data_IF_136893337790
#
_entry.id   IF_136893337790
#
_cell.length_a   1.000
_cell.length_b   1.000
_cell.length_c   1.000
_cell.angle_alpha   90.00
_cell.angle_beta   90.00
_cell.angle_gamma   90.00
#
_symmetry.space_group_name_H-M   'P 1'
#
loop_
_entity.id
_entity.type
_entity.pdbx_description
1 polymer ?
#
# COMPACT_ATOMS: atom_id res chain seq x y z
N UNK A 1 19.94 16.56 -47.35
CA UNK A 1 19.97 15.88 -45.82
C UNK A 1 19.16 15.62 -45.23
N UNK A 2 19.16 13.97 -45.19
CA UNK A 2 17.63 12.92 -44.47
C UNK A 2 18.25 12.96 -43.15
N UNK A 3 16.49 13.54 -42.45
CA UNK A 3 16.36 13.77 -41.38
C UNK A 3 15.74 12.37 -41.20
N UNK A 4 16.88 11.62 -40.50
CA UNK A 4 16.12 10.00 -39.60
C UNK A 4 15.89 10.19 -38.26
N UNK A 5 14.26 10.76 -38.47
CA UNK A 5 13.61 10.98 -37.10
C UNK A 5 13.29 9.03 -36.92
N UNK A 6 14.53 9.12 -35.10
CA UNK A 6 14.44 7.82 -34.51
C UNK A 6 12.85 8.38 -33.78
N UNK A 7 11.62 7.48 -34.40
CA UNK A 7 10.48 7.44 -34.03
C UNK A 7 11.21 6.43 -32.57
N UNK A 8 11.59 7.10 -31.32
CA UNK A 8 11.35 6.10 -30.05
C UNK A 8 9.84 5.24 -30.14
N UNK A 9 10.23 4.05 -29.69
CA UNK A 9 9.33 3.01 -29.55
C UNK A 9 8.41 3.37 -28.58
N UNK A 10 7.37 4.24 -28.35
CA UNK A 10 6.73 4.60 -27.32
C UNK A 10 5.63 3.33 -27.11
N UNK A 11 4.76 3.82 -26.09
CA UNK A 11 3.91 3.24 -25.89
C UNK A 11 2.40 3.17 -26.30
N UNK A 12 2.43 2.46 -27.36
CA UNK A 12 1.20 3.01 -28.34
C UNK A 12 -0.06 3.06 -27.96
N UNK A 13 -0.64 1.89 -27.30
CA UNK A 13 -1.69 1.41 -26.37
C UNK A 13 -1.57 1.71 -25.02
N UNK A 14 -1.71 2.98 -24.68
CA UNK A 14 -1.86 3.53 -23.22
C UNK A 14 -3.33 3.22 -22.85
N UNK A 15 -3.19 2.79 -21.78
CA UNK A 15 -4.63 2.43 -21.15
C UNK A 15 -5.28 4.06 -20.62
N UNK A 16 -6.36 4.08 -20.97
CA UNK A 16 -7.04 5.54 -20.27
C UNK A 16 -7.39 5.38 -18.83
N UNK A 17 -8.21 6.13 -18.51
CA UNK A 17 -8.67 6.45 -17.06
C UNK A 17 -9.89 5.32 -16.63
N UNK A 18 -10.01 4.88 -17.42
CA UNK A 18 -11.17 4.04 -17.52
C UNK A 18 -10.90 2.19 -17.70
N UNK A 19 -9.48 2.13 -17.99
CA UNK A 19 -8.89 0.74 -18.23
C UNK A 19 -7.60 0.49 -17.12
N UNK A 20 -8.21 -0.07 -16.16
CA UNK A 20 -6.74 -0.79 -15.18
C UNK A 20 -6.15 -1.68 -16.04
N UNK A 21 -4.73 -1.35 -15.02
CA UNK A 21 -3.40 -2.15 -15.55
C UNK A 21 -3.29 -3.18 -14.51
N UNK A 22 -2.79 -3.89 -14.60
CA UNK A 22 -2.74 -5.33 -13.50
C UNK A 22 -1.60 -5.78 -14.13
N UNK A 23 -0.76 -6.60 -12.70
CA UNK A 23 0.13 -7.49 -12.51
C UNK A 23 -0.02 -8.78 -12.45
N UNK A 24 0.20 -10.10 -13.15
CA UNK A 24 -0.06 -11.44 -13.29
C UNK A 24 1.21 -12.36 -13.67
N UNK A 25 1.60 -13.27 -13.07
CA UNK A 25 2.31 -14.26 -13.66
C UNK A 25 2.59 -15.54 -12.61
N UNK A 26 3.38 -16.36 -13.04
CA UNK A 26 3.83 -17.53 -12.18
C UNK A 26 4.48 -16.63 -11.14
N UNK A 27 4.99 -15.50 -11.24
CA UNK A 27 6.31 -14.98 -10.57
C UNK A 27 5.16 -13.52 -9.36
N UNK A 28 4.32 -13.45 -9.48
CA UNK A 28 3.15 -12.58 -8.57
C UNK A 28 2.40 -13.62 -7.66
N UNK A 29 1.39 -13.51 -7.03
CA UNK A 29 0.88 -14.01 -6.11
C UNK A 29 -0.45 -14.73 -6.59
N UNK A 30 -1.00 -14.10 -7.93
CA UNK A 30 -2.08 -15.28 -8.56
C UNK A 30 -1.28 -16.05 -9.30
N UNK A 31 -0.16 -16.33 -8.92
CA UNK A 31 0.57 -17.64 -10.08
C UNK A 31 0.43 -17.88 -11.21
N UNK A 32 -0.06 -16.69 -11.59
CA UNK A 32 -0.35 -17.09 -12.98
C UNK A 32 -1.51 -17.09 -13.40
N UNK A 33 -2.94 -17.02 -12.61
CA UNK A 33 -3.97 -16.80 -13.48
C UNK A 33 -4.43 -15.90 -13.27
N UNK A 34 -4.88 -15.14 -14.56
CA UNK A 34 -5.08 -13.47 -15.13
C UNK A 34 -6.24 -13.57 -14.43
N UNK A 35 -7.14 -14.07 -13.66
CA UNK A 35 -8.48 -13.76 -13.48
C UNK A 35 -8.32 -13.58 -12.18
N UNK A 36 -7.31 -13.88 -11.38
CA UNK A 36 -7.05 -13.35 -10.13
C UNK A 36 -6.08 -12.20 -10.42
N UNK A 37 -5.45 -11.22 -11.42
CA UNK A 37 -4.38 -10.80 -11.13
C UNK A 37 -4.69 -9.54 -10.83
N UNK A 38 -3.80 -8.67 -9.93
CA UNK A 38 -3.79 -7.83 -8.84
C UNK A 38 -3.87 -6.36 -9.70
N UNK A 39 -5.01 -5.74 -9.54
CA UNK A 39 -4.76 -4.98 -10.21
C UNK A 39 -3.68 -3.57 -9.60
N UNK A 40 -3.31 -2.69 -10.29
CA UNK A 40 -2.96 -1.81 -9.48
C UNK A 40 -3.54 -0.19 -9.62
N UNK A 41 -3.01 0.48 -8.90
CA UNK A 41 -3.41 1.68 -8.55
C UNK A 41 -3.00 3.27 -9.37
N UNK A 42 -3.79 3.38 -9.98
CA UNK A 42 -3.52 4.44 -10.56
C UNK A 42 -3.08 5.69 -9.73
N UNK A 43 -1.90 6.49 -9.89
CA UNK A 43 -1.61 7.09 -9.55
C UNK A 43 -1.47 8.57 -10.11
N UNK A 44 -1.87 8.50 -11.15
CA UNK A 44 -1.62 10.14 -12.67
C UNK A 44 -1.92 8.93 -13.32
N UNK A 45 -2.00 10.05 -14.76
CA UNK A 45 -1.80 9.60 -16.23
C UNK A 45 -0.80 9.02 -16.46
N UNK A 46 -0.90 7.81 -16.84
CA UNK A 46 0.25 6.83 -17.45
C UNK A 46 1.28 6.21 -16.15
N UNK A 47 0.48 6.42 -14.85
CA UNK A 47 1.36 6.10 -13.71
C UNK A 47 0.46 5.14 -13.12
N UNK A 48 1.30 3.82 -12.39
CA UNK A 48 0.31 2.76 -11.87
C UNK A 48 1.38 2.13 -10.40
N UNK A 49 0.92 1.86 -9.78
CA UNK A 49 1.43 1.74 -8.55
C UNK A 49 0.69 0.03 -7.70
N UNK A 50 1.80 -0.70 -7.13
CA UNK A 50 1.30 -2.05 -6.53
C UNK A 50 1.80 -2.34 -5.56
N UNK A 51 1.63 -3.09 -4.26
CA UNK A 51 2.45 -3.40 -3.54
C UNK A 51 2.22 -5.30 -3.50
N UNK A 52 2.82 -5.77 -3.98
CA UNK A 52 2.64 -7.50 -3.78
C UNK A 52 3.89 -8.23 -3.55
N UNK A 53 3.86 -9.34 -3.21
CA UNK A 53 4.88 -10.30 -3.33
C UNK A 53 5.55 -10.93 -4.54
N UNK A 54 6.44 -10.75 -5.03
CA UNK A 54 7.40 -11.86 -5.96
C UNK A 54 8.28 -12.61 -5.42
N UNK A 55 8.27 -13.40 -6.71
CA UNK A 55 9.10 -14.72 -6.17
C UNK A 55 10.46 -14.67 -7.65
N UNK A 56 11.59 -14.75 -6.53
CA UNK A 56 12.81 -14.53 -7.48
C UNK A 56 12.42 -15.22 -8.82
N UNK A 57 13.57 -14.94 -9.85
CA UNK A 57 13.64 -15.61 -11.24
C UNK A 57 11.94 -16.13 -11.48
N UNK A 58 11.18 -16.05 -11.30
CA UNK A 58 9.69 -16.35 -11.73
C UNK A 58 9.54 -15.20 -13.27
N UNK A 59 8.58 -15.65 -13.80
CA UNK A 59 8.14 -14.26 -14.90
C UNK A 59 6.61 -13.73 -14.41
N UNK A 60 6.90 -12.35 -14.85
CA UNK A 60 5.71 -11.86 -14.22
C UNK A 60 5.11 -11.02 -15.61
N UNK A 61 4.32 -10.12 -15.85
CA UNK A 61 3.84 -9.03 -16.89
C UNK A 61 2.62 -7.90 -16.20
N UNK A 62 2.70 -7.02 -17.13
CA UNK A 62 1.82 -6.13 -16.80
C UNK A 62 0.93 -6.31 -17.82
N UNK A 63 -0.27 -5.95 -17.15
CA UNK A 63 -1.67 -5.74 -18.62
C UNK A 63 -2.71 -5.27 -18.35
N UNK A 64 -3.49 -4.54 -19.72
CA UNK A 64 -4.84 -3.89 -19.87
C UNK A 64 -5.41 -4.24 -20.82
N UNK A 65 -6.60 -3.83 -20.92
CA UNK A 65 -7.95 -3.73 -22.25
C UNK A 65 -7.90 -2.55 -22.55
N UNK A 66 -7.07 -2.26 -23.53
CA UNK A 66 -7.32 -1.18 -23.82
C UNK A 66 -8.04 -1.22 -25.28
N UNK A 67 -9.42 0.05 -25.40
CA UNK A 67 -10.01 -0.20 -26.41
C UNK A 67 -10.76 -1.73 -26.72
N UNK A 68 -11.28 -2.77 -25.81
CA UNK A 68 -11.69 -3.77 -26.18
C UNK A 68 -10.62 -4.94 -26.30
N UNK A 69 -8.71 -4.30 -26.34
CA UNK A 69 -7.90 -5.00 -26.70
C UNK A 69 -6.97 -5.63 -25.67
N UNK A 70 -6.34 -6.47 -25.68
CA UNK A 70 -5.43 -7.03 -24.66
C UNK A 70 -4.36 -6.76 -24.65
N UNK A 71 -3.43 -5.67 -23.87
CA UNK A 71 -2.43 -5.51 -23.78
C UNK A 71 -1.48 -5.81 -23.15
N UNK A 72 -0.24 -6.06 -23.19
CA UNK A 72 1.17 -6.59 -22.03
C UNK A 72 1.96 -5.64 -22.55
N UNK A 73 2.47 -5.44 -21.35
CA UNK A 73 3.61 -4.56 -20.93
C UNK A 73 4.70 -5.03 -20.21
N UNK A 74 6.16 -5.02 -20.44
CA UNK A 74 7.43 -5.81 -19.99
C UNK A 74 8.23 -4.64 -19.72
N UNK A 75 9.76 -5.14 -19.11
CA UNK A 75 10.73 -4.68 -19.08
C UNK A 75 12.07 -4.97 -19.89
N UNK A 76 12.33 -4.12 -20.76
CA UNK A 76 13.59 -4.98 -22.13
C UNK A 76 15.02 -5.17 -20.98
N UNK A 77 15.87 -5.52 -21.43
CA UNK A 77 17.10 -5.59 -20.99
C UNK A 77 18.25 -4.37 -20.52
N UNK A 78 17.23 -3.48 -21.05
CA UNK A 78 17.90 -1.87 -20.91
C UNK A 78 17.08 -1.39 -20.10
N UNK A 79 15.89 -1.77 -19.28
CA UNK A 79 15.42 -1.34 -18.05
C UNK A 79 13.92 -0.27 -18.86
N UNK A 80 14.16 -0.39 -19.63
CA UNK A 80 13.07 0.17 -20.55
C UNK A 80 11.72 -0.69 -20.63
N UNK A 81 10.28 0.19 -20.04
CA UNK A 81 9.03 -0.34 -20.45
C UNK A 81 8.69 -0.31 -21.48
N UNK A 82 8.13 -1.29 -22.19
CA UNK A 82 7.83 -1.56 -23.70
C UNK A 82 6.20 -2.31 -23.78
N UNK A 83 5.50 -2.13 -24.59
CA UNK A 83 4.46 -2.81 -25.07
C UNK A 83 4.93 -4.22 -25.84
N UNK A 84 4.39 -5.14 -25.39
CA UNK A 84 4.77 -6.46 -26.11
C UNK A 84 3.99 -6.55 -27.41
N UNK A 85 4.78 -7.03 -28.18
CA UNK A 85 4.18 -7.20 -30.03
C UNK A 85 3.22 -8.89 -29.86
N UNK A 86 2.13 -9.13 -30.66
CA UNK A 86 1.81 -9.84 -31.05
C UNK A 86 2.82 -11.21 -30.90
N UNK A 87 3.28 -12.21 -30.32
CA UNK A 87 3.63 -13.65 -30.51
C UNK A 87 4.81 -13.54 -29.95
N UNK A 88 5.15 -12.46 -29.05
CA UNK A 88 6.59 -11.98 -28.40
C UNK A 88 6.06 -13.00 -27.09
N UNK A 89 7.22 -13.48 -26.40
CA UNK A 89 7.01 -13.88 -24.75
C UNK A 89 7.62 -13.25 -23.58
N UNK A 90 7.96 -11.75 -23.95
CA UNK A 90 8.50 -10.72 -23.24
C UNK A 90 7.80 -10.63 -21.78
N UNK A 91 8.68 -11.27 -20.73
CA UNK A 91 8.12 -10.69 -19.05
C UNK A 91 9.28 -9.92 -18.59
N UNK A 92 8.81 -10.10 -17.37
CA UNK A 92 9.64 -9.56 -15.99
C UNK A 92 10.11 -10.34 -15.04
N UNK A 93 11.01 -10.24 -14.58
CA UNK A 93 11.62 -11.02 -12.93
C UNK A 93 12.39 -10.08 -12.09
N UNK A 94 12.54 -10.50 -10.95
CA UNK A 94 13.14 -9.76 -9.61
C UNK A 94 14.13 -10.73 -9.21
N UNK A 95 15.60 -10.64 -9.09
CA UNK A 95 16.17 -11.08 -8.58
C UNK A 95 16.51 -11.94 -6.87
N UNK A 96 15.11 -11.52 -6.66
CA UNK A 96 15.13 -11.85 -5.22
C UNK A 96 13.55 -11.73 -4.44
N UNK A 97 13.44 -12.57 -3.76
CA UNK A 97 11.74 -13.07 -3.42
C UNK A 97 11.54 -11.77 -2.20
N UNK A 98 10.24 -11.39 -2.34
CA UNK A 98 9.94 -10.61 -1.42
C UNK A 98 9.01 -9.84 -1.53
N UNK A 99 8.47 -8.62 -0.77
CA UNK A 99 6.91 -7.90 -1.14
C UNK A 99 7.74 -6.20 -1.76
N UNK A 100 7.43 -6.29 -2.55
CA UNK A 100 7.80 -4.76 -3.59
C UNK A 100 6.63 -3.90 -3.54
N UNK A 101 6.60 -2.39 -3.74
CA UNK A 101 6.06 -1.60 -4.35
C UNK A 101 6.78 -1.30 -5.66
N UNK A 102 5.83 -1.66 -6.84
CA UNK A 102 6.10 -1.41 -7.77
C UNK A 102 5.50 -0.34 -8.60
N UNK A 103 6.19 1.08 -9.18
CA UNK A 103 5.70 1.74 -10.21
C UNK A 103 6.04 1.60 -11.08
N UNK A 104 4.96 2.20 -12.39
CA UNK A 104 5.36 1.81 -13.69
C UNK A 104 4.92 3.39 -14.28
N UNK A 105 5.52 4.04 -15.51
CA UNK A 105 5.14 5.27 -15.46
C UNK A 105 5.06 5.23 -17.31
N UNK A 106 4.30 4.94 -17.77
CA UNK A 106 3.88 4.18 -19.50
C UNK A 106 4.59 5.68 -20.24
N UNK A 107 4.25 6.69 -19.74
CA UNK A 107 4.41 7.66 -20.32
C UNK A 107 6.48 8.00 -20.34
N UNK A 108 6.93 7.70 -19.28
CA UNK A 108 8.32 7.89 -19.27
C UNK A 108 8.82 6.66 -19.87
N UNK A 109 8.29 5.30 -19.96
CA UNK A 109 8.47 4.33 -20.17
C UNK A 109 9.93 3.47 -18.93
N UNK A 110 9.06 4.06 -17.84
CA UNK A 110 9.80 3.87 -16.76
C UNK A 110 9.30 2.58 -15.79
N UNK A 111 10.11 1.67 -14.87
CA UNK A 111 9.45 0.93 -13.93
C UNK A 111 10.62 1.05 -12.45
N UNK A 112 10.39 0.93 -11.78
CA UNK A 112 10.74 0.82 -9.87
C UNK A 112 10.17 0.09 -9.41
N UNK A 113 11.08 -0.98 -8.82
CA UNK A 113 11.22 -1.94 -8.01
C UNK A 113 11.61 -1.34 -6.30
N UNK A 114 10.75 -1.05 -5.39
CA UNK A 114 10.62 -0.55 -3.67
C UNK A 114 10.82 -1.60 -2.60
N UNK A 115 11.70 -2.19 -2.24
CA UNK A 115 11.59 -3.52 -1.26
C UNK A 115 10.95 -2.88 -0.04
N UNK A 116 10.11 -3.65 0.18
CA UNK A 116 9.32 -3.59 1.27
C UNK A 116 9.77 -4.26 2.57
N UNK A 117 10.16 -3.18 3.61
CA UNK A 117 10.65 -4.29 5.17
C UNK A 117 9.22 -3.97 6.38
N UNK A 118 9.17 -3.68 7.18
CA UNK A 118 8.74 -3.56 8.14
C UNK A 118 7.59 -2.43 7.87
N UNK A 119 6.21 -3.00 8.65
CA UNK A 119 4.96 -2.10 8.26
C UNK A 119 4.66 -2.31 9.87
N UNK A 120 4.32 -1.24 10.20
CA UNK A 120 3.65 -1.10 11.87
C UNK A 120 3.35 0.64 12.15
N UNK A 121 2.02 0.07 12.94
CA UNK A 121 1.55 1.03 13.60
C UNK A 121 2.57 1.73 14.40
N UNK A 122 2.33 2.76 14.32
CA UNK A 122 2.75 3.24 15.88
C UNK A 122 2.90 4.73 16.53
N UNK A 123 2.25 4.37 18.00
CA UNK A 123 1.74 5.18 18.94
C UNK A 123 3.36 6.29 19.35
N UNK A 124 2.84 7.79 19.19
CA UNK A 124 3.83 8.70 19.29
C UNK A 124 4.38 8.76 21.06
N UNK A 125 3.31 8.38 21.48
CA UNK A 125 3.40 8.34 23.21
C UNK A 125 4.29 7.52 23.91
N UNK A 126 5.10 7.08 24.38
CA UNK A 126 6.33 5.99 24.42
C UNK A 126 6.91 5.13 23.58
N UNK A 127 6.96 5.35 22.58
CA UNK A 127 7.77 4.71 21.17
C UNK A 127 7.20 2.72 21.16
N UNK A 128 5.94 3.60 21.11
CA UNK A 128 4.75 2.07 20.86
C UNK A 128 5.19 1.67 19.40
N UNK A 129 5.06 0.54 19.34
CA UNK A 129 5.09 -0.17 18.03
C UNK A 129 4.17 -1.62 17.97
N UNK A 130 3.23 -1.15 16.89
CA UNK A 130 2.53 -2.93 16.73
C UNK A 130 2.72 -2.99 15.56
N UNK A 131 3.37 -4.10 15.19
CA UNK A 131 4.03 -4.67 13.68
C UNK A 131 2.46 -5.32 13.31
N UNK A 132 2.55 -4.90 11.93
CA UNK A 132 1.92 -5.33 10.67
C UNK A 132 2.23 -7.17 10.61
N UNK A 133 1.63 -8.25 10.03
CA UNK A 133 1.61 -9.30 9.18
C UNK A 133 1.20 -8.99 7.63
N UNK A 134 1.97 -9.18 6.97
CA UNK A 134 1.74 -9.35 5.16
C UNK A 134 0.16 -10.17 4.88
N UNK A 135 -1.14 -9.95 4.45
CA UNK A 135 -2.04 -10.55 3.97
C UNK A 135 -2.11 -11.24 2.44
N UNK A 136 -1.20 -10.76 1.71
CA UNK A 136 -1.75 -10.56 0.28
C UNK A 136 -2.26 -9.29 -0.40
N UNK A 137 -1.83 -9.75 -1.41
CA UNK A 137 -2.36 -8.55 -2.98
C UNK A 137 -2.40 -7.01 -2.17
N UNK A 138 -1.02 -6.72 -1.53
CA UNK A 138 -0.81 -5.46 -0.78
C UNK A 138 -1.90 -4.93 0.30
N UNK A 139 -2.15 -6.26 1.05
CA UNK A 139 -2.70 -6.03 2.57
C UNK A 139 -1.66 -6.05 3.58
N UNK A 140 -1.75 -5.58 4.83
CA UNK A 140 -1.06 -5.78 5.93
C UNK A 140 -2.19 -5.70 7.08
N UNK A 141 -2.06 -6.45 7.85
CA UNK A 141 -3.18 -6.28 8.87
C UNK A 141 -2.42 -7.22 10.07
N UNK A 142 -3.28 -6.90 11.50
CA UNK A 142 -3.31 -7.69 12.75
C UNK A 142 -4.35 -7.65 13.31
N UNK A 143 -4.70 -9.06 13.76
CA UNK A 143 -6.17 -9.57 14.52
C UNK A 143 -6.07 -9.32 15.82
N UNK A 144 -6.94 -8.99 16.36
CA UNK A 144 -7.00 -8.56 18.23
C UNK A 144 -5.85 -7.94 19.07
N UNK A 145 -5.81 -6.86 18.62
CA UNK A 145 -4.71 -5.66 18.42
C UNK A 145 -5.34 -4.97 19.87
N UNK A 146 -4.54 -5.00 20.43
CA UNK A 146 -5.42 -4.24 22.31
C UNK A 146 -4.95 -2.84 21.91
N UNK A 147 -5.60 -1.62 21.29
CA UNK A 147 -4.83 -0.22 21.51
C UNK A 147 -4.10 0.14 22.93
N UNK A 148 -3.33 1.33 23.29
CA UNK A 148 -3.21 1.80 23.66
C UNK A 148 -2.96 3.26 23.79
N UNK A 149 -3.24 3.99 24.59
CA UNK A 149 -2.98 5.26 25.41
C UNK A 149 -1.88 5.64 26.30
N UNK A 150 -1.01 5.77 26.16
CA UNK A 150 0.03 6.87 27.45
C UNK A 150 0.17 8.00 27.71
N UNK A 151 -0.38 8.41 29.33
CA UNK A 151 -0.32 9.46 29.43
C UNK A 151 0.94 10.36 29.85
N UNK A 152 0.69 11.84 29.16
CA UNK A 152 1.60 12.42 28.77
C UNK A 152 1.46 13.47 30.01
N UNK A 153 2.89 14.04 30.51
CA UNK A 153 2.77 15.31 31.41
C UNK A 153 1.50 16.52 31.29
N UNK A 154 1.51 16.51 29.98
CA UNK A 154 0.71 17.67 29.26
C UNK A 154 -0.70 17.35 28.69
N UNK A 155 -1.05 15.93 28.74
CA UNK A 155 -1.83 15.16 28.29
C UNK A 155 -2.57 14.03 29.55
N UNK A 156 -3.34 15.08 29.97
CA UNK A 156 -4.28 14.14 31.52
C UNK A 156 -4.85 12.99 30.85
N UNK A 157 -5.15 13.23 29.71
CA UNK A 157 -6.00 12.25 29.23
C UNK A 157 -5.75 11.38 28.48
N UNK A 158 -4.55 11.28 28.36
CA UNK A 158 -3.27 10.17 27.16
C UNK A 158 -3.52 10.63 26.07
N UNK A 159 -2.13 10.21 25.35
CA UNK A 159 -1.96 10.65 23.76
C UNK A 159 -2.43 9.52 23.07
N UNK A 160 -3.59 10.07 22.23
CA UNK A 160 -4.12 9.15 21.04
C UNK A 160 -3.44 8.85 19.68
N UNK A 161 -2.80 9.87 19.53
CA UNK A 161 -2.49 10.05 18.13
C UNK A 161 -1.22 8.92 17.58
N UNK A 162 -1.71 8.45 16.54
CA UNK A 162 -0.57 7.38 15.76
C UNK A 162 -0.50 7.64 14.79
N UNK A 163 0.44 7.07 13.49
CA UNK A 163 0.43 7.08 12.31
C UNK A 163 1.30 5.32 11.96
N UNK A 164 0.80 5.16 10.57
CA UNK A 164 1.20 3.81 10.08
C UNK A 164 2.97 4.12 9.33
N UNK A 165 4.00 3.67 9.78
CA UNK A 165 5.14 3.50 9.22
C UNK A 165 5.37 2.18 8.32
N UNK A 166 6.34 2.68 7.11
CA UNK A 166 6.39 1.53 6.35
C UNK A 166 8.16 1.47 5.86
N UNK A 167 8.92 0.37 5.86
CA UNK A 167 10.12 0.42 5.29
C UNK A 167 10.00 0.36 3.94
N UNK A 168 10.83 1.49 3.25
CA UNK A 168 10.97 1.43 1.67
C UNK A 168 12.35 1.44 1.14
N UNK A 169 12.71 0.53 0.51
CA UNK A 169 14.64 0.42 0.26
C UNK A 169 15.10 0.62 1.63
N UNK A 170 15.09 0.06 3.15
CA UNK A 170 15.58 0.86 4.23
C UNK A 170 15.11 2.01 4.49
N UNK A 171 14.74 2.84 4.04
CA UNK A 171 13.89 4.10 4.72
C UNK A 171 12.91 4.13 5.29
N UNK A 172 12.49 4.56 6.82
CA UNK A 172 11.48 4.94 7.07
C UNK A 172 10.57 5.67 6.45
N UNK A 173 9.68 5.36 5.85
CA UNK A 173 8.08 6.01 5.75
C UNK A 173 7.23 6.33 6.69
N UNK A 174 6.56 7.77 6.56
CA UNK A 174 5.22 7.66 7.65
C UNK A 174 3.81 7.72 6.83
N UNK A 175 2.72 7.24 6.78
CA UNK A 175 1.86 7.29 6.27
C UNK A 175 0.35 7.43 7.22
N UNK A 176 0.35 8.81 6.98
CA UNK A 176 -0.83 9.90 7.57
C UNK A 176 -2.10 10.02 6.31
N UNK A 177 -2.63 10.95 7.49
CA UNK A 177 -4.06 12.00 7.19
C UNK A 177 -3.36 12.80 5.41
N UNK A 178 -4.08 13.29 4.97
CA UNK A 178 -3.74 14.56 3.95
C UNK A 178 -3.62 15.63 4.57
N UNK A 179 -4.27 16.08 5.61
CA UNK A 179 -4.41 17.68 6.11
C UNK A 179 -3.67 17.22 7.63
N UNK A 180 -2.56 18.62 7.95
CA UNK A 180 -2.53 18.46 8.95
C UNK A 180 -3.66 18.65 10.26
N UNK A 181 -3.52 18.14 11.23
CA UNK A 181 -4.21 17.89 12.55
C UNK A 181 -5.81 17.48 12.83
N UNK A 182 -5.92 16.74 11.41
CA UNK A 182 -7.40 16.48 10.87
C UNK A 182 -7.60 14.81 10.51
N UNK A 183 -6.97 13.65 11.59
CA UNK A 183 -7.51 12.65 11.28
C UNK A 183 -8.00 11.90 12.72
N UNK A 184 -9.31 11.56 12.50
CA UNK A 184 -9.61 10.52 13.33
C UNK A 184 -10.05 9.30 12.35
N UNK A 185 -9.96 8.09 12.72
CA UNK A 185 -10.02 7.27 12.41
C UNK A 185 -11.30 6.65 12.75
N UNK A 186 -12.36 6.90 12.11
CA UNK A 186 -14.02 6.55 12.44
C UNK A 186 -14.10 5.04 12.84
N UNK A 187 -13.59 4.82 14.30
CA UNK A 187 -13.80 3.12 14.34
C UNK A 187 -15.22 3.08 15.03
N UNK A 188 -16.38 3.32 13.90
CA UNK A 188 -17.35 3.21 13.66
C UNK A 188 -17.57 1.30 13.12
N UNK A 189 -18.84 0.74 13.42
CA UNK A 189 -18.86 -0.67 13.35
C UNK A 189 -19.66 -0.75 12.11
N UNK A 190 -19.49 0.23 11.74
CA UNK A 190 -20.04 0.29 9.92
C UNK A 190 -19.13 0.29 9.23
N UNK A 191 -17.77 -0.33 9.21
CA UNK A 191 -17.07 -0.22 8.53
C UNK A 191 -15.83 0.57 7.33
N UNK A 192 -16.34 1.96 8.12
CA UNK A 192 -15.75 2.93 7.54
C UNK A 192 -13.97 2.71 6.92
N UNK A 193 -13.65 3.24 5.78
CA UNK A 193 -12.31 3.42 5.62
C UNK A 193 -11.50 4.82 5.08
N UNK A 194 -10.69 4.77 6.16
CA UNK A 194 -9.71 6.37 5.62
C UNK A 194 -8.73 5.96 4.73
N UNK A 195 -8.16 6.85 4.19
CA UNK A 195 -7.67 7.59 3.31
C UNK A 195 -5.96 7.45 3.58
N UNK A 196 -5.04 6.63 3.33
CA UNK A 196 -3.44 7.14 3.49
C UNK A 196 -2.61 7.42 2.75
N UNK A 197 -1.98 8.42 3.25
CA UNK A 197 -1.04 9.14 2.43
C UNK A 197 0.22 8.99 2.75
N UNK A 198 1.18 8.78 1.82
CA UNK A 198 2.67 9.02 1.91
C UNK A 198 2.86 10.47 2.29
N UNK A 199 3.66 10.37 3.37
CA UNK A 199 4.21 11.58 4.01
C UNK A 199 5.68 11.87 3.69
N UNK A 200 5.88 13.15 3.18
CA UNK A 200 7.53 13.58 2.87
C UNK A 200 7.91 13.30 4.31
N UNK A 201 9.59 13.19 3.89
CA UNK A 201 10.68 12.93 5.11
C UNK A 201 10.62 14.11 5.76
N UNK A 202 10.79 13.53 7.04
CA UNK A 202 11.27 15.08 7.82
C UNK A 202 10.16 15.90 8.32
N UNK A 203 8.74 15.59 7.95
CA UNK A 203 7.41 15.99 8.46
C UNK A 203 7.46 15.88 10.36
N UNK A 204 6.76 16.74 10.70
CA UNK A 204 6.72 16.84 12.00
C UNK A 204 5.86 15.48 12.03
N UNK A 205 6.88 14.88 13.43
CA UNK A 205 5.59 13.56 13.60
C UNK A 205 4.44 13.83 14.06
N UNK A 206 4.28 14.94 14.88
CA UNK A 206 2.73 15.23 15.13
C UNK A 206 1.74 15.14 13.77
N UNK A 207 2.20 15.76 13.00
CA UNK A 207 1.21 16.27 12.17
C UNK A 207 0.95 15.41 11.00
N UNK A 208 -0.69 15.42 10.46
CA UNK A 208 -1.19 13.96 9.48
C UNK A 208 -0.96 12.81 10.39
N UNK A 209 -1.45 13.09 11.55
CA UNK A 209 -1.79 11.70 12.28
C UNK A 209 -3.02 11.58 12.59
N UNK A 210 -3.41 10.67 12.68
CA UNK A 210 -4.57 9.40 13.50
C UNK A 210 -4.79 9.79 14.81
N UNK A 211 -5.91 10.08 15.03
CA UNK A 211 -6.24 10.14 16.56
C UNK A 211 -7.18 8.45 16.43
N UNK A 212 -6.85 7.80 17.93
CA UNK A 212 -7.83 6.83 17.96
C UNK A 212 -9.06 7.14 18.64
N UNK A 213 -10.45 6.81 18.18
CA UNK A 213 -11.81 6.58 18.25
C UNK A 213 -11.88 5.93 19.70
N UNK A 214 -11.97 6.65 20.70
CA UNK A 214 -12.24 6.70 22.15
C UNK A 214 -13.67 5.47 22.22
N UNK A 215 -14.53 6.11 21.40
CA UNK A 215 -15.70 5.32 21.43
C UNK A 215 -15.83 3.80 20.98
N UNK A 216 -15.45 3.34 19.72
CA UNK A 216 -14.70 1.89 19.62
C UNK A 216 -13.98 1.53 20.31
N UNK A 217 -12.99 2.23 20.87
CA UNK A 217 -12.18 1.30 21.78
C UNK A 217 -12.35 0.65 22.96
N UNK A 218 -13.41 1.89 23.74
CA UNK A 218 -13.67 2.00 25.55
C UNK A 218 -12.21 1.67 26.13
N UNK A 219 -12.23 3.00 26.66
CA UNK A 219 -10.58 2.54 27.73
C UNK A 219 -10.78 2.41 28.75
N UNK A 220 -10.08 1.20 29.10
CA UNK A 220 -10.22 0.42 30.72
C UNK A 220 -9.56 1.51 31.42
N UNK A 221 -9.24 1.29 32.75
CA UNK A 221 -8.91 1.61 33.67
C UNK A 221 -7.34 2.51 33.83
N UNK A 222 -6.55 2.98 33.85
CA UNK A 222 -5.58 3.58 33.85
C UNK A 222 -4.48 2.27 34.82
N UNK A 223 -3.88 1.73 33.95
CA UNK A 223 -2.16 0.92 34.63
C UNK A 223 -0.86 1.64 34.26
N UNK A 224 -0.23 2.25 35.50
CA UNK A 224 0.80 2.72 35.64
C UNK A 224 0.67 4.13 34.99
N UNK A 225 0.77 4.42 33.90
CA UNK A 225 1.00 5.36 32.76
C UNK A 225 0.36 5.34 31.56
N UNK A 226 -0.55 4.03 31.35
CA UNK A 226 -1.17 3.66 29.85
C UNK A 226 -2.49 3.21 30.23
N UNK A 227 -3.56 3.55 29.77
CA UNK A 227 -4.71 2.95 28.76
C UNK A 227 -4.72 2.05 27.94
N UNK A 228 -5.64 1.15 28.62
CA UNK A 228 -5.03 -0.19 27.62
C UNK A 228 -7.14 0.03 27.02
N UNK A 229 -7.17 -0.21 25.75
CA UNK A 229 -8.66 -0.64 24.92
C UNK A 229 -9.48 -1.87 25.77
N UNK A 230 -10.67 -1.66 26.11
CA UNK A 230 -11.61 -2.69 26.50
C UNK A 230 -11.85 -3.87 25.68
N UNK A 231 -11.84 -2.87 24.09
CA UNK A 231 -12.64 -3.66 23.27
C UNK A 231 -11.17 -3.90 22.18
N UNK A 232 -11.26 -5.09 21.75
CA UNK A 232 -10.08 -5.91 20.78
C UNK A 232 -10.48 -5.22 19.59
N UNK A 233 -9.23 -5.21 18.19
CA UNK A 233 -9.55 -4.39 16.94
C UNK A 233 -8.78 -5.32 16.02
N UNK A 234 -9.56 -5.41 14.56
CA UNK A 234 -8.77 -6.39 13.46
C UNK A 234 -8.48 -4.91 12.53
N UNK A 235 -6.98 -4.59 12.79
CA UNK A 235 -6.39 -3.24 11.93
C UNK A 235 -6.43 -3.99 10.51
N UNK A 236 -6.69 -2.98 9.35
CA UNK A 236 -6.24 -3.34 8.08
C UNK A 236 -5.88 -2.67 7.49
N UNK A 237 -4.14 -2.54 6.53
CA UNK A 237 -4.07 -1.33 5.35
C UNK A 237 -4.31 -2.15 4.28
N UNK A 238 -4.80 -1.45 3.01
CA UNK A 238 -4.65 -1.99 1.91
C UNK A 238 -3.91 -0.89 0.96
N UNK A 239 -2.77 -1.68 0.95
CA UNK A 239 -2.20 -0.65 -0.32
C UNK A 239 -1.99 -1.22 -1.63
N UNK A 240 -3.72 -1.52 -1.74
CA UNK A 240 -4.25 -1.72 -3.93
C UNK A 240 -5.18 -1.03 -3.67
N UNK A 241 -5.87 -1.26 -5.27
CA UNK A 241 -6.66 -0.42 -5.57
C UNK A 241 -7.82 -0.88 -5.47
N UNK A 242 -8.17 -1.82 -4.45
CA UNK A 242 -9.41 -2.00 -3.99
C UNK A 242 -10.15 -1.31 -3.64
N UNK A 243 -10.03 -0.12 -2.87
CA UNK A 243 -11.46 1.22 -3.08
C UNK A 243 -10.00 2.70 -3.41
N UNK A 244 -10.07 2.05 -4.64
CA UNK A 244 -9.80 4.05 -5.19
C UNK A 244 -8.46 4.37 -4.73
N UNK A 245 -7.79 4.08 -3.94
CA UNK A 245 -6.92 4.78 -2.80
C UNK A 245 -6.29 4.30 -1.98
N UNK A 246 -5.09 4.28 -0.95
CA UNK A 246 -4.63 3.15 -0.26
C UNK A 246 -5.58 3.77 1.23
N UNK A 247 -6.13 2.78 1.70
CA UNK A 247 -6.59 2.84 2.68
C UNK A 247 -6.44 2.03 4.15
N UNK A 248 -6.98 2.59 5.24
CA UNK A 248 -6.90 1.58 6.50
C UNK A 248 -8.52 1.26 6.56
N UNK A 249 -8.38 0.24 8.10
CA UNK A 249 -10.03 0.16 8.25
C UNK A 249 -9.31 -0.71 9.58
N UNK A 250 -10.29 -0.17 10.76
CA UNK A 250 -10.53 -0.98 11.56
C UNK A 250 -11.97 -1.44 12.48
N UNK A 251 -11.79 -3.07 12.77
CA UNK A 251 -13.22 -3.25 13.33
C UNK A 251 -12.76 -3.62 14.81
N UNK A 252 -13.93 -4.06 15.62
CA UNK A 252 -14.17 -4.67 16.46
C UNK A 252 -13.78 -6.25 16.46
N UNK A 253 -12.65 -6.86 17.17
CA UNK A 253 -12.79 -8.09 16.57
C UNK A 253 -13.87 -9.02 17.09
N UNK A 254 -13.75 -10.30 16.32
CA UNK A 254 -15.00 -11.21 16.77
C UNK A 254 -14.71 -11.23 17.90
N UNK A 255 -15.07 -11.96 19.13
CA UNK A 255 -15.39 -12.63 20.00
C UNK A 255 -15.55 -14.08 19.74
N UNK A 256 -14.54 -14.89 19.44
CA UNK A 256 -14.68 -15.96 19.10
C UNK A 256 -15.02 -16.51 20.59
N UNK A 257 -16.27 -17.38 21.20
CA UNK A 257 -17.02 -17.57 22.13
C UNK A 257 -16.37 -18.72 22.00
N UNK A 258 -15.53 -19.35 22.94
CA UNK A 258 -14.81 -20.37 23.34
C UNK A 258 -16.50 -21.59 24.42
#
# INVERSE_FOLDING_TARGET
GYFVIFMMDGIDDMPSENEPVYITGVGTEDDGDEAEAQQMLRQNEGIYQTFTQLKADQPFIFMSTVEGRKCYYYVDDNGVLRERNDGEDYTVTVPQSGIYRITINMGEQTISYDEIGAVYLFNKSGDYRQNFNYLGYGKWGVKNYTARKQTESWAGSGETRHSFKMEINGTTYRWGHKEKDKGQPNLTTDNSYYNLYQLALGTDPWDYSFRFCDELLQWGEKQGNVYYATVKTDVTLYFNAEFGTYTHRWVASETNED
#
